data_IF_849184645282
#
_entry.id   IF_849184645282
#
_cell.length_a   1.000
_cell.length_b   1.000
_cell.length_c   1.000
_cell.angle_alpha   90.00
_cell.angle_beta   90.00
_cell.angle_gamma   90.00
#
_symmetry.space_group_name_H-M   'P 1'
#
loop_
_entity.id
_entity.type
_entity.pdbx_description
1 polymer ?
#
# COMPACT_ATOMS: atom_id res chain seq x y z
N UNK A 1 -3.62 1.50 -19.00
CA UNK A 1 -2.61 1.66 -18.16
C UNK A 1 -2.70 2.81 -17.22
N UNK A 2 -2.49 2.34 -16.14
CA UNK A 2 -3.00 3.79 -14.49
C UNK A 2 -1.33 4.63 -15.08
N UNK A 3 -1.52 5.55 -14.76
CA UNK A 3 -0.66 6.57 -14.63
C UNK A 3 -0.09 7.32 -13.06
N UNK A 4 0.98 7.10 -12.96
CA UNK A 4 1.37 8.50 -11.92
C UNK A 4 1.86 9.94 -12.39
N UNK A 5 1.15 10.92 -11.54
CA UNK A 5 0.89 12.01 -12.43
C UNK A 5 1.99 12.94 -11.14
N UNK A 6 3.19 13.48 -10.90
CA UNK A 6 4.14 14.04 -10.13
C UNK A 6 4.15 15.71 -10.00
N UNK A 7 3.65 15.96 -9.11
CA UNK A 7 3.70 17.64 -8.55
C UNK A 7 4.91 17.95 -9.03
N UNK A 8 5.18 19.36 -9.49
CA UNK A 8 6.26 20.28 -8.81
C UNK A 8 7.12 20.16 -7.70
N UNK A 9 6.29 20.20 -6.86
CA UNK A 9 6.93 19.89 -5.61
C UNK A 9 8.30 18.44 -4.96
N UNK A 10 8.34 17.63 -5.96
CA UNK A 10 8.84 16.68 -6.05
C UNK A 10 10.67 16.67 -6.52
N UNK A 11 11.61 16.71 -5.85
CA UNK A 11 12.81 17.02 -6.69
C UNK A 11 13.29 15.93 -7.39
N UNK A 12 14.03 16.11 -8.22
CA UNK A 12 14.48 15.38 -9.66
C UNK A 12 14.78 13.92 -9.07
N UNK A 13 15.05 13.52 -8.26
CA UNK A 13 16.00 11.92 -7.81
C UNK A 13 15.00 11.45 -6.84
N UNK A 14 13.77 11.88 -6.31
CA UNK A 14 12.75 11.45 -5.91
C UNK A 14 11.65 10.96 -6.96
N UNK A 15 11.57 12.14 -8.23
CA UNK A 15 11.18 11.72 -9.47
C UNK A 15 11.33 10.28 -10.33
N UNK A 16 12.54 9.95 -10.16
CA UNK A 16 13.17 8.75 -10.61
C UNK A 16 12.69 8.01 -9.56
N UNK A 17 12.90 8.09 -8.26
CA UNK A 17 12.15 6.79 -7.72
C UNK A 17 11.22 6.41 -7.85
N UNK A 18 10.12 7.23 -7.67
CA UNK A 18 8.71 7.23 -7.66
C UNK A 18 8.89 6.46 -9.25
N UNK A 19 8.88 6.75 -10.55
CA UNK A 19 8.80 6.07 -11.71
C UNK A 19 8.99 4.98 -11.65
N UNK A 20 10.60 4.36 -11.37
CA UNK A 20 11.09 3.21 -11.07
C UNK A 20 10.06 2.24 -10.36
N UNK A 21 9.84 2.92 -8.90
CA UNK A 21 9.14 2.50 -8.25
C UNK A 21 7.55 1.98 -8.58
N UNK A 22 6.52 2.61 -9.48
CA UNK A 22 5.67 2.33 -10.08
C UNK A 22 5.45 1.77 -11.52
N UNK A 23 6.87 1.16 -11.69
CA UNK A 23 6.93 0.54 -12.92
C UNK A 23 6.90 -1.09 -11.80
N UNK A 24 7.79 -1.34 -10.56
CA UNK A 24 7.71 -2.43 -10.23
C UNK A 24 6.23 -2.45 -9.60
N UNK A 25 5.57 -2.02 -9.38
CA UNK A 25 4.63 -1.66 -8.52
C UNK A 25 3.54 -2.62 -9.40
N UNK A 26 3.18 -2.24 -10.96
CA UNK A 26 2.46 -2.14 -12.10
C UNK A 26 2.90 -3.40 -12.40
N UNK A 27 4.11 -3.90 -12.83
CA UNK A 27 4.57 -5.78 -12.69
C UNK A 27 4.32 -6.39 -12.24
N UNK A 28 4.32 -5.83 -10.61
CA UNK A 28 3.88 -7.11 -9.60
C UNK A 28 1.97 -7.33 -9.87
N UNK A 29 1.23 -6.56 -10.00
CA UNK A 29 -0.01 -6.24 -10.32
C UNK A 29 -0.49 -6.54 -11.77
N UNK A 30 0.18 -6.89 -12.64
CA UNK A 30 0.16 -6.82 -14.21
C UNK A 30 -1.22 -7.11 -14.54
N UNK A 31 -1.68 -8.33 -13.80
CA UNK A 31 -3.24 -8.92 -14.83
C UNK A 31 -4.54 -7.58 -13.71
N UNK A 32 -4.21 -7.08 -12.47
CA UNK A 32 -5.36 -6.43 -12.38
C UNK A 32 -5.47 -4.77 -12.74
N UNK A 33 -4.14 -4.48 -13.78
CA UNK A 33 -4.04 -2.81 -14.10
C UNK A 33 -5.43 -2.08 -14.69
N UNK A 34 -6.51 -3.07 -14.74
CA UNK A 34 -7.66 -2.19 -14.88
C UNK A 34 -8.40 -1.83 -14.34
N UNK A 35 -8.18 -1.79 -12.82
CA UNK A 35 -8.93 -1.36 -12.02
C UNK A 35 -8.22 -0.29 -11.05
N UNK A 36 -7.41 0.26 -11.35
CA UNK A 36 -6.12 0.62 -10.39
C UNK A 36 -6.82 2.32 -10.57
N UNK A 37 -6.72 3.06 -11.65
CA UNK A 37 -7.11 4.22 -12.15
C UNK A 37 -5.72 5.06 -11.75
N UNK A 38 -5.70 6.00 -12.48
CA UNK A 38 -4.27 6.88 -12.26
C UNK A 38 -4.48 7.71 -11.02
N UNK A 39 -3.05 7.82 -10.46
CA UNK A 39 -2.63 8.42 -8.75
C UNK A 39 -1.55 9.59 -8.95
N UNK A 40 -1.83 10.50 -8.38
CA UNK A 40 -0.92 11.73 -7.95
C UNK A 40 -0.07 11.52 -6.95
N UNK A 41 1.10 11.99 -7.21
CA UNK A 41 2.17 12.55 -5.81
C UNK A 41 2.59 13.85 -5.93
N UNK A 42 2.48 14.02 -4.62
CA UNK A 42 3.05 15.53 -3.83
C UNK A 42 4.31 15.26 -2.66
N UNK A 43 4.89 16.08 -2.74
CA UNK A 43 6.12 16.42 -1.83
C UNK A 43 5.80 17.18 -0.74
N UNK A 44 5.46 17.03 0.48
CA UNK A 44 5.81 17.56 1.77
C UNK A 44 6.41 17.90 2.96
N UNK A 45 6.72 18.91 3.56
CA UNK A 45 7.62 18.73 4.21
C UNK A 45 7.33 18.62 5.82
N UNK A 46 5.82 18.59 6.18
CA UNK A 46 4.89 18.72 7.16
C UNK A 46 3.70 17.49 7.20
N UNK A 47 4.31 16.23 7.76
CA UNK A 47 3.40 15.36 7.73
C UNK A 47 3.68 14.07 9.32
N UNK A 48 2.66 14.29 9.62
CA UNK A 48 3.01 13.18 11.08
C UNK A 48 3.27 11.85 10.46
N UNK A 49 3.31 11.06 9.78
CA UNK A 49 3.56 9.96 9.19
C UNK A 49 4.67 10.20 8.22
N UNK A 50 5.22 9.05 7.22
CA UNK A 50 6.19 9.32 5.88
C UNK A 50 4.84 9.31 4.80
N UNK A 51 4.31 8.94 5.05
CA UNK A 51 3.30 9.08 3.60
C UNK A 51 1.47 9.56 4.29
N UNK A 52 0.80 9.73 3.58
CA UNK A 52 -0.77 9.53 3.42
C UNK A 52 -1.07 9.29 2.39
N UNK A 53 -1.84 9.17 2.08
CA UNK A 53 -3.58 8.45 0.61
C UNK A 53 -4.64 9.28 1.09
N UNK A 54 -4.65 10.54 0.19
CA UNK A 54 -6.10 10.54 0.12
C UNK A 54 -7.12 10.42 -1.33
N UNK A 55 -7.83 9.56 -0.64
CA UNK A 55 -8.92 8.60 -1.76
C UNK A 55 -9.59 9.62 -2.27
N UNK A 56 -10.00 10.51 -1.50
CA UNK A 56 -10.95 11.86 -2.63
C UNK A 56 -10.11 12.39 -3.77
N UNK A 57 -8.65 12.30 -3.67
CA UNK A 57 -8.23 12.86 -4.49
C UNK A 57 -7.54 11.93 -5.90
N UNK A 58 -7.47 10.66 -5.59
CA UNK A 58 -5.88 9.98 -5.61
C UNK A 58 -4.93 10.22 -5.55
N UNK A 59 -4.55 10.56 -4.77
CA UNK A 59 -3.15 11.26 -4.73
C UNK A 59 -2.45 10.92 -3.23
N UNK A 60 -0.90 10.66 -3.32
CA UNK A 60 -0.48 10.65 -2.18
C UNK A 60 0.29 11.67 -1.77
N UNK A 61 0.44 12.26 -0.43
CA UNK A 61 1.22 13.15 -0.20
C UNK A 61 2.64 12.43 1.02
N UNK A 62 3.94 12.29 0.23
CA UNK A 62 5.28 11.75 0.89
C UNK A 62 5.86 12.86 1.73
N UNK A 63 6.14 12.44 3.01
CA UNK A 63 7.64 13.74 3.74
C UNK A 63 8.29 13.89 3.24
N UNK A 64 9.32 14.71 3.23
CA UNK A 64 10.61 15.11 2.69
C UNK A 64 11.08 15.95 3.80
N UNK A 65 12.56 15.96 3.63
CA UNK A 65 13.15 14.64 3.15
C UNK A 65 13.02 13.14 3.88
N UNK A 66 13.54 12.09 3.33
CA UNK A 66 13.92 10.80 4.02
C UNK A 66 15.08 9.76 3.30
N UNK A 67 15.00 8.68 3.64
CA UNK A 67 15.68 8.09 2.82
C UNK A 67 14.89 7.42 1.97
N UNK A 68 15.95 6.95 0.16
CA UNK A 68 15.48 6.72 -0.64
C UNK A 68 14.50 4.84 -0.59
N UNK A 69 15.02 4.50 0.49
CA UNK A 69 14.78 3.01 0.90
C UNK A 69 13.09 3.29 1.48
N UNK A 70 13.04 4.25 2.46
CA UNK A 70 11.80 4.39 2.87
C UNK A 70 11.11 5.06 2.09
N UNK A 71 11.38 6.10 1.18
CA UNK A 71 9.97 6.88 0.51
C UNK A 71 9.86 5.52 -1.05
N UNK A 72 10.40 4.39 -0.99
CA UNK A 72 10.13 4.01 -1.73
C UNK A 72 9.31 2.61 -0.95
N UNK A 73 9.43 2.79 0.01
CA UNK A 73 8.64 1.32 1.05
C UNK A 73 7.08 2.51 1.38
N UNK A 74 7.06 3.46 1.48
CA UNK A 74 6.10 4.05 1.51
C UNK A 74 5.17 4.60 0.43
N UNK A 75 5.86 4.72 -0.68
CA UNK A 75 5.37 4.68 -1.66
C UNK A 75 4.12 3.82 -2.32
N UNK A 76 4.77 2.60 -2.12
CA UNK A 76 4.11 1.01 -2.05
C UNK A 76 3.06 0.63 -1.32
N UNK A 77 2.99 1.08 0.29
CA UNK A 77 2.52 1.00 0.97
C UNK A 77 1.14 1.97 0.72
N UNK A 78 1.17 3.39 0.76
CA UNK A 78 0.48 4.08 0.04
C UNK A 78 -0.64 3.40 -1.29
N UNK A 79 -0.02 3.24 -2.64
CA UNK A 79 -0.51 2.64 -3.34
C UNK A 79 -1.26 1.35 -2.88
N UNK A 80 -0.81 0.80 -1.93
CA UNK A 80 -1.83 -0.44 -1.59
C UNK A 80 -2.85 0.16 -1.58
N UNK A 81 -3.42 0.86 -0.63
CA UNK A 81 -4.27 2.05 -0.26
C UNK A 81 -4.95 2.35 -1.79
N UNK A 82 -4.89 2.74 -1.98
CA UNK A 82 -4.87 3.35 -3.49
C UNK A 82 -5.86 1.89 -4.70
N UNK A 83 -5.21 1.04 -4.39
CA UNK A 83 -5.94 -0.34 -4.38
C UNK A 83 -7.40 -0.72 -4.05
N UNK A 84 -7.17 -0.40 -2.78
CA UNK A 84 -8.32 -0.49 -2.05
C UNK A 84 -9.49 0.39 -2.19
N UNK A 85 -9.15 1.24 -2.73
CA UNK A 85 -10.16 2.36 -2.67
C UNK A 85 -10.95 2.48 -4.43
N UNK A 86 -9.90 1.94 -5.36
CA UNK A 86 -10.20 1.92 -6.45
C UNK A 86 -10.23 1.00 -7.41
N UNK A 87 -10.15 -0.08 -6.94
CA UNK A 87 -10.60 -1.72 -7.62
C UNK A 87 -11.16 -2.62 -6.59
N UNK A 88 -12.59 -2.62 -6.63
CA UNK A 88 -14.20 -2.69 -5.96
C UNK A 88 -13.44 -4.32 -6.13
N UNK A 89 -12.86 -5.11 -6.68
CA UNK A 89 -12.74 -6.67 -6.91
C UNK A 89 -11.44 -7.03 -5.83
N UNK A 90 -10.85 -5.83 -5.29
CA UNK A 90 -9.69 -6.08 -3.80
C UNK A 90 -10.33 -6.63 -2.43
N UNK A 91 -11.63 -6.42 -2.63
CA UNK A 91 -12.39 -6.84 -1.80
C UNK A 91 -12.90 -8.16 -1.11
N UNK A 92 -12.96 -8.87 -2.44
CA UNK A 92 -12.52 -10.63 -2.52
C UNK A 92 -11.40 -10.91 -2.08
N UNK A 93 -10.32 -10.58 -1.79
CA UNK A 93 -8.92 -10.92 -1.02
C UNK A 93 -9.43 -10.79 0.22
N UNK A 94 -9.87 -10.00 1.07
CA UNK A 94 -10.51 -9.51 2.29
C UNK A 94 -10.21 -10.60 3.17
N UNK A 95 -11.36 -11.89 3.02
CA UNK A 95 -11.81 -12.94 3.95
C UNK A 95 -10.56 -13.74 3.91
N UNK A 96 -9.85 -14.40 2.78
CA UNK A 96 -8.60 -15.05 3.08
C UNK A 96 -7.31 -14.41 3.06
N UNK A 97 -6.97 -12.93 3.06
CA UNK A 97 -5.88 -12.02 3.81
C UNK A 97 -6.17 -12.30 5.48
N UNK A 98 -7.13 -11.92 5.96
CA UNK A 98 -7.78 -11.86 7.86
C UNK A 98 -7.26 -13.57 7.85
N UNK A 99 -7.68 -14.67 7.31
CA UNK A 99 -7.83 -16.15 7.68
C UNK A 99 -6.05 -16.32 7.55
N UNK A 100 -4.91 -16.10 5.99
CA UNK A 100 -3.61 -15.70 6.47
C UNK A 100 -2.64 -14.99 7.29
N UNK A 101 -3.54 -13.92 8.27
CA UNK A 101 -3.19 -13.37 9.26
C UNK A 101 -3.50 -13.59 10.45
N UNK A 102 -4.06 -14.65 10.62
CA UNK A 102 -4.85 -15.36 11.74
C UNK A 102 -5.68 -14.39 12.48
N UNK A 103 -6.93 -13.79 11.93
CA UNK A 103 -7.50 -12.54 12.53
C UNK A 103 -8.94 -13.40 12.12
N UNK A 104 -9.63 -13.33 13.05
CA UNK A 104 -11.09 -13.33 13.00
C UNK A 104 -11.79 -13.15 11.77
N UNK A 105 -12.46 -13.59 10.73
CA UNK A 105 -12.97 -13.36 9.94
C UNK A 105 -14.12 -11.70 9.57
N UNK A 106 -14.54 -11.91 11.01
CA UNK A 106 -15.61 -10.68 10.98
C UNK A 106 -14.11 -9.50 11.55
N UNK A 107 -13.25 -9.62 11.77
CA UNK A 107 -12.54 -8.21 11.63
C UNK A 107 -12.97 -7.27 10.81
N UNK A 108 -13.26 -6.14 11.48
CA UNK A 108 -13.61 -5.06 10.26
C UNK A 108 -12.18 -4.22 9.57
N UNK A 109 -12.05 -4.71 8.16
CA UNK A 109 -11.18 -4.12 7.36
C UNK A 109 -10.66 -2.94 7.40
N UNK A 110 -11.69 -1.96 7.57
CA UNK A 110 -11.15 -0.33 7.92
C UNK A 110 -11.35 -0.52 9.59
N UNK A 111 -11.06 0.82 10.04
CA UNK A 111 -11.17 0.96 11.61
C UNK A 111 -13.03 1.69 11.08
N UNK A 112 -13.71 1.40 12.08
CA UNK A 112 -15.11 2.14 12.46
C UNK A 112 -14.86 2.55 13.04
N UNK A 113 -14.04 4.04 13.72
CA UNK A 113 -13.71 4.76 14.38
C UNK A 113 -13.55 6.08 14.25
N UNK A 114 -12.56 6.34 13.29
CA UNK A 114 -12.32 7.25 12.00
C UNK A 114 -11.17 8.10 12.94
N UNK A 115 -10.29 7.49 14.10
CA UNK A 115 -9.37 7.63 14.98
C UNK A 115 -8.28 7.94 14.40
N UNK A 116 -7.50 8.94 14.12
CA UNK A 116 -6.03 9.05 13.43
C UNK A 116 -4.89 9.07 14.75
N UNK A 117 -5.63 9.55 15.66
CA UNK A 117 -4.72 9.76 16.77
C UNK A 117 -3.99 8.37 17.87
N UNK A 118 -3.28 7.42 17.38
CA UNK A 118 -3.39 6.35 17.99
C UNK A 118 -1.80 5.67 17.91
N UNK A 119 -1.01 5.12 19.25
CA UNK A 119 0.08 5.01 19.23
C UNK A 119 0.71 3.84 18.08
N UNK A 120 1.68 3.54 17.06
CA UNK A 120 1.47 2.73 16.07
C UNK A 120 1.42 1.34 16.16
N UNK A 121 1.68 0.73 17.46
CA UNK A 121 1.41 -1.10 17.44
C UNK A 121 -0.32 -1.05 17.39
N UNK A 122 -0.61 -0.08 17.54
CA UNK A 122 -2.16 -0.32 17.27
C UNK A 122 -2.92 -0.48 15.66
N UNK A 123 -2.17 0.43 15.67
CA UNK A 123 -2.09 0.58 13.90
C UNK A 123 -1.69 -0.53 12.97
N UNK A 124 -0.75 -1.39 13.70
CA UNK A 124 -0.39 -2.36 12.85
C UNK A 124 -1.10 -3.62 13.25
N UNK A 125 -2.08 -3.31 14.03
CA UNK A 125 -3.40 -4.83 14.00
C UNK A 125 -4.50 -4.28 13.08
N UNK A 126 -4.90 -3.13 12.47
CA UNK A 126 -5.83 -3.00 11.27
C UNK A 126 -5.77 -4.16 10.20
N UNK A 127 -6.51 -4.77 9.43
CA UNK A 127 -6.21 -5.06 8.80
C UNK A 127 -5.76 -4.60 7.19
N UNK A 128 -6.70 -3.78 7.01
CA UNK A 128 -5.86 -2.65 5.95
C UNK A 128 -4.29 -2.14 5.78
N UNK A 129 -4.12 -1.97 7.16
CA UNK A 129 -2.37 -1.59 7.32
C UNK A 129 -1.51 -2.55 7.01
N UNK A 130 -1.97 -4.17 7.66
CA UNK A 130 -1.19 -5.57 7.35
C UNK A 130 -1.65 -5.67 5.53
N UNK A 131 -2.41 -5.36 5.16
CA UNK A 131 -2.57 -5.37 3.51
C UNK A 131 -1.22 -5.23 3.12
N UNK A 132 -1.83 -3.30 3.26
CA UNK A 132 -0.35 -2.61 3.01
C UNK A 132 0.68 -2.48 3.14
N UNK A 133 1.76 -2.99 4.16
CA UNK A 133 2.67 -3.60 4.92
C UNK A 133 3.04 -4.98 3.97
N UNK A 134 2.29 -5.98 4.01
CA UNK A 134 2.02 -7.32 2.81
C UNK A 134 2.50 -7.37 1.48
N UNK A 135 1.61 -5.90 0.87
CA UNK A 135 2.01 -5.40 0.08
C UNK A 135 3.64 -5.03 -0.74
N UNK A 136 4.09 -4.03 0.27
CA UNK A 136 5.49 -3.71 0.70
C UNK A 136 6.40 -5.21 0.22
N UNK A 137 6.11 -5.83 0.96
CA UNK A 137 7.35 -7.23 1.61
C UNK A 137 7.17 -7.79 -0.19
N UNK A 138 5.83 -8.12 -0.51
CA UNK A 138 5.85 -8.64 -1.86
C UNK A 138 6.67 -8.23 -3.15
N UNK A 139 6.03 -6.89 -3.30
CA UNK A 139 6.55 -6.20 -4.47
C UNK A 139 8.35 -5.91 -4.35
N UNK A 140 8.53 -5.74 -2.97
CA UNK A 140 9.93 -5.30 -2.69
C UNK A 140 10.91 -7.16 -2.81
N UNK A 141 10.32 -7.94 -2.88
CA UNK A 141 10.37 -9.18 -2.66
C UNK A 141 11.81 -9.11 -1.37
N UNK A 142 11.09 -8.63 -0.23
CA UNK A 142 12.21 -8.01 1.13
C UNK A 142 11.69 -7.86 2.07
N UNK A 143 11.97 -8.56 3.18
CA UNK A 143 11.61 -8.28 4.62
C UNK A 143 12.38 -7.28 5.74
N UNK A 144 13.23 -6.68 4.79
CA UNK A 144 14.00 -6.38 5.79
C UNK A 144 14.29 -4.72 6.02
N UNK A 145 12.17 -4.30 6.09
CA UNK A 145 12.27 -2.80 7.01
C UNK A 145 11.30 -3.27 8.00
N UNK A 146 11.50 -2.24 8.57
CA UNK A 146 10.34 -1.74 9.99
C UNK A 146 9.21 -2.21 10.10
N UNK A 147 8.36 -2.98 10.47
CA UNK A 147 6.82 -2.13 10.79
C UNK A 147 6.47 -3.48 12.21
N UNK A 148 5.51 -2.10 12.69
CA UNK A 148 4.62 -2.91 13.45
C UNK A 148 3.63 -4.01 13.00
N UNK A 149 3.12 -3.80 11.60
CA UNK A 149 2.03 -5.33 11.20
C UNK A 149 2.96 -6.24 10.75
N UNK A 150 1.93 -7.03 11.46
CA UNK A 150 2.06 -8.81 10.95
C UNK A 150 1.97 -8.69 9.52
N UNK A 151 3.41 -9.61 9.02
CA UNK A 151 3.47 -9.79 7.42
C UNK A 151 3.71 -11.55 7.39
N UNK A 152 2.68 -12.13 7.24
CA UNK A 152 2.90 -13.58 7.26
C UNK A 152 3.32 -13.90 5.70
N UNK A 153 3.83 -15.44 5.99
CA UNK A 153 4.09 -16.03 4.50
C UNK A 153 2.99 -16.47 3.62
N UNK A 154 1.96 -16.74 4.43
CA UNK A 154 0.30 -16.79 3.76
C UNK A 154 -0.03 -15.71 3.56
N UNK A 155 -0.34 -14.51 4.21
CA UNK A 155 -0.83 -13.24 3.67
C UNK A 155 0.32 -12.82 2.02
N UNK A 156 1.22 -12.79 2.15
CA UNK A 156 2.00 -12.56 0.62
C UNK A 156 1.72 -13.85 -0.46
N UNK A 157 1.19 -14.71 0.07
CA UNK A 157 0.44 -15.61 -0.70
C UNK A 157 -0.81 -15.65 -1.20
N UNK A 158 -1.46 -14.92 -0.59
CA UNK A 158 -2.97 -14.22 -0.70
C UNK A 158 -2.57 -13.27 -1.65
N UNK A 159 -1.66 -12.63 -1.49
CA UNK A 159 -1.44 -11.08 -2.59
C UNK A 159 -1.23 -11.35 -3.92
N UNK A 160 -0.19 -12.19 -3.84
CA UNK A 160 0.16 -12.87 -4.94
C UNK A 160 -0.38 -13.39 -5.54
N UNK A 161 -1.61 -14.11 -5.02
CA UNK A 161 -2.52 -15.11 -5.84
C UNK A 161 -3.48 -14.48 -6.26
N UNK A 162 -3.45 -13.28 -5.99
CA UNK A 162 -5.03 -12.27 -6.17
C UNK A 162 -4.25 -11.53 -7.31
N UNK A 163 -3.17 -10.98 -6.99
CA UNK A 163 -1.99 -9.78 -8.23
C UNK A 163 -2.64 -10.56 -9.62
N UNK A 164 -2.20 -12.01 -9.28
CA UNK A 164 -2.19 -12.55 -10.59
C UNK A 164 -3.56 -13.44 -11.24
N UNK A 165 -4.39 -12.98 -9.82
CA UNK A 165 -5.85 -13.65 -10.86
C UNK A 165 -6.37 -15.02 -10.73
N UNK A 166 -5.24 -15.75 -9.41
CA UNK A 166 -5.12 -17.06 -9.30
C UNK A 166 -6.29 -17.35 -8.46
N UNK A 167 -6.69 -18.40 -7.77
CA UNK A 167 -7.43 -19.25 -6.58
C UNK A 167 -6.33 -18.15 -5.84
N UNK A 168 -7.32 -18.05 -4.49
CA UNK A 168 -7.07 -17.44 -3.28
C UNK A 168 -6.89 -19.56 -2.64
N UNK A 169 -5.56 -19.38 -1.64
CA UNK A 169 -5.27 -20.21 -0.47
C UNK A 169 -6.29 -20.60 0.30
#
# INVERSE_FOLDING_TARGET
MPKVFIDDSVASDFRVLIRKTWWHFLEFFRARTDCFGDIHITAVRALEDRARYDPARAAVMVRVPERGSVLQAALIHEWAHHIEFQCDEQAALRAAFLAAQGLPLNTAWYREDGTTAMPSYVWGRVPSEQYAETVVAAVLRDRNFWTPARISAEGVRVITAWANKAPLP
#
